data_IF_501827039768
#
_entry.id   IF_501827039768
#
_cell.length_a   1.000
_cell.length_b   1.000
_cell.length_c   1.000
_cell.angle_alpha   90.00
_cell.angle_beta   90.00
_cell.angle_gamma   90.00
#
_symmetry.space_group_name_H-M   'P 1'
#
loop_
_entity.id
_entity.type
_entity.pdbx_description
1 polymer ?
#
# COMPACT_ATOMS: atom_id res chain seq x y z
N UNK A 1 -59.38 4.73 -23.21
CA UNK A 1 -58.64 4.27 -24.05
C UNK A 1 -57.83 5.47 -23.64
N UNK A 2 -56.62 5.62 -22.64
CA UNK A 2 -55.94 7.26 -23.05
C UNK A 2 -54.36 6.28 -23.82
N UNK A 3 -54.08 7.13 -24.04
CA UNK A 3 -53.09 6.72 -25.11
C UNK A 3 -51.73 6.66 -24.36
N UNK A 4 -50.70 5.56 -24.25
CA UNK A 4 -49.29 5.48 -23.38
C UNK A 4 -48.40 6.54 -24.18
N UNK A 5 -48.77 7.44 -24.94
CA UNK A 5 -47.95 8.37 -25.53
C UNK A 5 -47.94 9.63 -24.67
N UNK A 6 -48.72 9.66 -23.97
CA UNK A 6 -49.24 11.16 -23.32
C UNK A 6 -48.67 10.85 -21.48
N UNK A 7 -48.60 9.98 -21.24
CA UNK A 7 -47.92 9.92 -19.92
C UNK A 7 -46.49 9.95 -20.01
N UNK A 8 -45.97 10.20 -20.79
CA UNK A 8 -44.06 10.10 -20.81
C UNK A 8 -43.96 11.75 -21.00
N UNK A 9 -44.65 12.62 -21.32
CA UNK A 9 -44.58 13.99 -21.65
C UNK A 9 -44.73 14.83 -20.24
N UNK A 10 -45.74 14.34 -19.41
CA UNK A 10 -46.28 14.52 -17.98
C UNK A 10 -44.97 14.45 -16.58
N UNK A 11 -43.92 13.00 -17.20
CA UNK A 11 -43.01 12.51 -16.32
C UNK A 11 -41.56 13.76 -16.57
N UNK A 12 -41.54 14.18 -17.81
CA UNK A 12 -40.54 15.01 -18.11
C UNK A 12 -40.38 16.28 -17.62
N UNK A 13 -41.77 16.76 -17.11
CA UNK A 13 -42.46 18.41 -17.09
C UNK A 13 -42.30 18.64 -15.80
N UNK A 14 -42.00 17.57 -14.92
CA UNK A 14 -41.94 17.60 -13.07
C UNK A 14 -40.65 17.83 -12.92
N UNK A 15 -39.32 17.79 -13.34
CA UNK A 15 -38.56 17.52 -12.97
C UNK A 15 -37.54 18.89 -12.25
N UNK A 16 -37.95 19.92 -13.31
CA UNK A 16 -37.55 21.67 -13.59
C UNK A 16 -37.26 22.57 -12.85
N UNK A 17 -38.32 22.66 -12.04
CA UNK A 17 -39.25 23.27 -10.55
C UNK A 17 -39.01 22.95 -9.86
N UNK A 18 -37.76 22.87 -9.15
CA UNK A 18 -37.05 22.91 -7.80
C UNK A 18 -36.01 23.16 -7.51
N UNK A 19 -35.59 24.40 -8.30
CA UNK A 19 -34.57 25.41 -8.02
C UNK A 19 -35.55 26.37 -6.77
N UNK A 20 -35.91 26.69 -6.01
CA UNK A 20 -35.95 27.87 -5.29
C UNK A 20 -34.84 28.38 -4.36
N UNK A 21 -34.23 29.67 -4.75
CA UNK A 21 -33.29 30.46 -4.72
C UNK A 21 -33.22 30.59 -3.16
N UNK A 22 -32.57 30.48 -2.19
CA UNK A 22 -32.01 30.78 -0.95
C UNK A 22 -31.62 31.93 -1.12
N UNK A 23 -32.61 33.06 -0.39
CA UNK A 23 -32.11 34.04 -0.27
C UNK A 23 -30.64 33.90 0.90
N UNK A 24 -30.34 34.86 0.07
CA UNK A 24 -28.44 34.82 1.04
C UNK A 24 -28.57 35.79 2.21
N UNK A 25 -28.80 34.97 3.36
CA UNK A 25 -28.49 35.44 4.70
C UNK A 25 -27.10 35.30 4.56
N UNK A 26 -26.20 36.28 4.91
CA UNK A 26 -24.89 36.09 5.19
C UNK A 26 -24.45 35.83 6.15
N UNK A 27 -23.67 34.73 5.95
CA UNK A 27 -22.85 33.48 6.75
C UNK A 27 -22.98 34.27 8.20
N UNK A 28 -23.20 34.01 9.20
CA UNK A 28 -22.70 34.56 11.02
C UNK A 28 -21.28 34.62 10.37
N UNK A 29 -20.63 35.77 10.44
CA UNK A 29 -19.23 36.41 11.05
C UNK A 29 -18.27 35.16 11.66
N UNK A 30 -17.43 34.36 10.57
CA UNK A 30 -17.04 33.58 10.80
C UNK A 30 -15.85 34.35 12.09
N UNK A 31 -16.27 33.70 13.39
CA UNK A 31 -15.28 33.73 14.24
C UNK A 31 -13.91 33.20 13.61
N UNK A 32 -13.36 34.35 13.65
CA UNK A 32 -11.55 33.87 13.11
C UNK A 32 -11.36 33.10 13.59
N UNK A 33 -11.09 31.87 13.06
CA UNK A 33 -10.14 30.70 13.59
C UNK A 33 -9.01 31.48 13.09
N UNK A 34 -8.17 31.21 14.44
CA UNK A 34 -6.86 31.43 14.52
C UNK A 34 -6.19 30.37 13.56
N UNK A 35 -5.52 31.05 12.80
CA UNK A 35 -4.68 30.31 11.62
C UNK A 35 -3.54 30.07 11.80
N UNK A 36 -3.53 29.37 13.47
CA UNK A 36 -2.61 28.34 13.87
C UNK A 36 -2.93 26.65 12.40
N UNK A 37 -2.99 27.04 11.95
CA UNK A 37 -2.42 25.77 10.84
C UNK A 37 -2.88 24.58 11.26
N UNK A 38 -4.36 24.66 10.76
CA UNK A 38 -5.00 23.01 10.70
C UNK A 38 -4.03 22.03 10.03
N UNK A 39 -3.73 22.45 8.84
CA UNK A 39 -3.10 21.39 7.90
C UNK A 39 -1.90 21.07 9.11
N UNK A 40 -0.82 21.59 9.36
CA UNK A 40 0.24 21.55 10.16
C UNK A 40 -0.11 20.55 11.08
N UNK A 41 -1.11 20.98 12.28
CA UNK A 41 -1.88 19.80 12.95
C UNK A 41 -2.02 18.74 12.27
N UNK A 42 -2.84 18.53 11.37
CA UNK A 42 -3.04 17.42 10.49
C UNK A 42 -1.63 16.65 10.59
N UNK A 43 -0.89 17.43 9.46
CA UNK A 43 0.43 16.74 9.43
C UNK A 43 0.94 15.78 10.71
N UNK A 44 0.92 16.93 11.37
CA UNK A 44 1.74 16.36 13.06
C UNK A 44 0.97 14.58 13.51
N UNK A 45 -0.55 14.74 13.46
CA UNK A 45 -1.48 13.41 13.69
C UNK A 45 -1.60 12.78 12.69
N UNK A 46 -0.84 13.18 11.60
CA UNK A 46 -0.74 11.71 10.54
C UNK A 46 0.68 11.45 10.86
N UNK A 47 1.75 11.89 11.35
CA UNK A 47 3.24 11.35 11.54
C UNK A 47 3.03 10.90 12.67
N UNK A 48 2.64 11.23 13.49
CA UNK A 48 2.14 10.35 15.03
C UNK A 48 1.31 8.72 15.03
N UNK A 49 0.72 9.37 14.52
CA UNK A 49 0.49 7.61 13.86
C UNK A 49 0.90 6.96 12.82
N UNK A 50 1.44 7.26 11.86
CA UNK A 50 2.56 6.52 11.29
C UNK A 50 3.81 5.83 11.86
N UNK A 51 4.03 7.05 12.89
CA UNK A 51 5.49 6.36 13.83
C UNK A 51 4.97 5.82 15.03
N UNK A 52 3.73 5.54 15.41
CA UNK A 52 3.62 4.71 16.53
C UNK A 52 3.62 3.12 16.30
N UNK A 53 3.87 2.83 18.04
CA UNK A 53 4.15 1.43 18.05
C UNK A 53 3.16 0.59 17.15
N UNK A 54 2.23 0.63 17.53
CA UNK A 54 0.76 -0.15 16.85
C UNK A 54 0.85 -0.35 15.41
N UNK A 55 1.60 0.66 14.59
CA UNK A 55 1.59 0.38 13.13
C UNK A 55 2.38 -0.61 12.65
N UNK A 56 4.02 -0.40 14.14
CA UNK A 56 4.72 -1.83 13.46
C UNK A 56 4.54 -2.95 13.39
N UNK A 57 3.49 -3.33 14.11
CA UNK A 57 3.25 -4.95 14.09
C UNK A 57 1.84 -5.35 13.31
N UNK A 58 1.38 -4.39 12.85
CA UNK A 58 0.31 -4.66 11.37
C UNK A 58 1.08 -5.22 10.16
N UNK A 59 0.93 -6.30 9.93
CA UNK A 59 1.44 -7.33 8.23
C UNK A 59 1.11 -6.52 7.30
N UNK A 60 0.57 -5.65 6.86
CA UNK A 60 0.38 -5.03 5.11
C UNK A 60 0.81 -3.55 5.28
N UNK A 61 1.30 -3.03 6.38
CA UNK A 61 1.50 -1.58 6.81
C UNK A 61 3.03 -1.56 6.41
N UNK A 62 3.62 0.03 6.24
CA UNK A 62 4.89 0.10 5.89
C UNK A 62 6.00 -0.45 5.44
N UNK A 63 5.76 -1.50 4.40
CA UNK A 63 6.63 -3.06 3.91
C UNK A 63 7.88 -1.98 2.97
N UNK A 64 8.01 -1.05 2.74
CA UNK A 64 9.28 -0.37 2.74
C UNK A 64 9.73 -0.28 4.08
N UNK A 65 9.68 0.66 5.29
CA UNK A 65 10.47 0.39 6.52
C UNK A 65 10.67 -0.57 7.14
N UNK A 66 9.87 -1.93 7.00
CA UNK A 66 10.54 -3.40 7.28
C UNK A 66 11.38 -3.85 6.30
N UNK A 67 11.13 -3.60 4.99
CA UNK A 67 12.33 -3.80 4.12
C UNK A 67 13.81 -3.54 4.83
N UNK A 68 13.51 -2.25 4.98
CA UNK A 68 14.90 -1.54 5.47
C UNK A 68 15.31 -2.31 6.99
N UNK A 69 13.58 -2.30 7.51
CA UNK A 69 14.54 -2.94 8.87
C UNK A 69 15.44 -4.49 8.67
N UNK A 70 15.00 -4.99 7.75
CA UNK A 70 15.46 -6.39 7.73
C UNK A 70 16.97 -6.34 6.98
N UNK A 71 17.08 -5.57 5.73
CA UNK A 71 18.22 -5.10 5.33
C UNK A 71 18.88 -4.23 6.20
N UNK A 72 19.11 -3.94 7.35
CA UNK A 72 19.70 -3.36 8.30
C UNK A 72 19.84 -4.79 9.54
N UNK A 73 19.23 -5.23 9.58
CA UNK A 73 19.39 -7.19 10.29
C UNK A 73 20.42 -7.62 9.31
N UNK A 74 20.15 -7.72 7.91
CA UNK A 74 21.45 -8.78 7.32
C UNK A 74 22.54 -8.49 7.61
N UNK A 75 22.92 -7.03 7.67
CA UNK A 75 24.20 -6.47 7.45
C UNK A 75 25.11 -6.54 8.76
N UNK A 76 24.06 -6.17 9.98
CA UNK A 76 24.59 -6.79 11.08
C UNK A 76 24.28 -8.23 11.56
N UNK A 77 23.99 -9.00 11.06
CA UNK A 77 23.93 -10.36 11.29
C UNK A 77 25.23 -11.17 10.66
N UNK A 78 25.88 -11.83 12.45
CA UNK A 78 27.23 -12.80 11.95
C UNK A 78 27.07 -13.65 11.64
N UNK A 79 25.96 -14.01 12.13
CA UNK A 79 25.88 -15.68 12.07
C UNK A 79 25.13 -16.06 10.42
N UNK A 80 25.62 -16.74 9.22
CA UNK A 80 25.11 -16.63 8.24
C UNK A 80 23.81 -17.33 8.15
N UNK A 81 23.19 -18.54 9.13
CA UNK A 81 21.49 -18.57 9.72
C UNK A 81 20.75 -17.43 9.33
N UNK A 82 21.03 -16.56 10.17
CA UNK A 82 20.49 -14.86 10.91
C UNK A 82 20.77 -13.98 9.30
N UNK A 83 21.92 -13.78 8.43
CA UNK A 83 22.14 -13.64 7.51
C UNK A 83 20.77 -13.84 6.43
N UNK A 84 20.69 -15.13 5.98
CA UNK A 84 20.38 -15.77 5.31
C UNK A 84 18.30 -15.93 5.92
N UNK A 85 18.11 -15.87 6.77
CA UNK A 85 16.68 -15.46 7.36
C UNK A 85 16.41 -13.60 6.79
N UNK A 86 17.61 -12.88 7.44
CA UNK A 86 17.10 -11.80 7.39
C UNK A 86 17.02 -11.41 5.59
N UNK A 87 17.83 -12.10 4.88
CA UNK A 87 17.66 -11.74 3.34
C UNK A 87 16.49 -12.39 3.03
N UNK A 88 15.86 -13.39 3.32
CA UNK A 88 14.61 -13.61 3.28
C UNK A 88 13.79 -13.28 3.43
N UNK A 89 13.21 -11.49 4.88
CA UNK A 89 12.25 -11.73 4.85
C UNK A 89 12.48 -10.11 4.17
N UNK A 90 13.68 -9.80 3.94
CA UNK A 90 13.82 -8.61 3.12
C UNK A 90 13.50 -8.01 1.62
N UNK A 91 13.93 -9.61 1.03
CA UNK A 91 12.99 -10.24 0.17
C UNK A 91 11.56 -10.04 0.06
N UNK A 92 10.80 -10.58 1.20
CA UNK A 92 9.73 -10.53 1.56
C UNK A 92 8.99 -9.13 1.39
N UNK A 93 9.57 -8.29 2.05
CA UNK A 93 8.88 -7.18 2.16
C UNK A 93 9.24 -6.06 0.78
N UNK A 94 10.09 -6.28 0.31
CA UNK A 94 10.60 -5.63 -0.63
C UNK A 94 9.10 -5.95 -1.84
N UNK A 95 9.16 -6.92 -1.96
CA UNK A 95 7.77 -7.61 -2.89
C UNK A 95 6.32 -7.20 -2.27
N UNK A 96 6.42 -6.90 -0.91
CA UNK A 96 5.00 -6.57 -0.54
C UNK A 96 5.25 -4.77 -0.48
N UNK A 97 6.19 -3.88 -0.54
CA UNK A 97 6.22 -2.41 -1.26
C UNK A 97 6.18 -2.16 -2.49
N UNK A 98 5.95 -3.46 -3.27
CA UNK A 98 5.97 -3.30 -4.67
C UNK A 98 7.30 -3.42 -5.50
N UNK A 99 8.01 -3.34 -5.01
CA UNK A 99 9.56 -3.33 -5.78
C UNK A 99 10.14 -4.50 -5.99
N UNK A 100 9.56 -4.91 -7.19
CA UNK A 100 9.35 -6.59 -7.44
C UNK A 100 10.63 -6.87 -7.95
N UNK A 101 11.36 -5.96 -9.10
CA UNK A 101 12.56 -5.98 -9.31
C UNK A 101 13.87 -6.38 -8.43
N UNK A 102 13.95 -5.63 -7.48
CA UNK A 102 15.06 -5.46 -6.02
C UNK A 102 14.45 -7.10 -5.58
N UNK A 103 13.45 -7.31 -5.04
CA UNK A 103 12.47 -8.80 -4.63
C UNK A 103 13.25 -10.02 -5.12
N UNK A 104 13.28 -9.67 -6.65
CA UNK A 104 13.94 -10.53 -7.17
C UNK A 104 15.67 -10.95 -7.36
N UNK A 105 15.89 -9.77 -7.64
CA UNK A 105 17.42 -9.85 -7.10
C UNK A 105 17.94 -9.90 -6.02
N UNK A 106 17.69 -9.77 -4.66
CA UNK A 106 17.54 -10.17 -3.59
C UNK A 106 17.27 -11.76 -3.06
N UNK A 107 16.58 -12.42 -3.64
CA UNK A 107 15.98 -13.54 -3.14
C UNK A 107 16.33 -14.68 -4.72
N UNK A 108 17.01 -14.30 -5.70
CA UNK A 108 17.89 -14.93 -6.83
C UNK A 108 19.84 -14.96 -5.96
N UNK A 109 19.72 -13.97 -5.13
CA UNK A 109 21.01 -14.34 -4.51
C UNK A 109 21.44 -15.21 -3.32
N UNK A 110 19.85 -15.63 -2.59
CA UNK A 110 19.75 -16.32 -1.31
C UNK A 110 20.01 -17.18 -2.15
N UNK A 111 19.03 -17.80 -3.11
CA UNK A 111 18.82 -18.92 -3.51
C UNK A 111 19.95 -20.07 -4.21
N UNK A 112 21.14 -19.00 -4.82
CA UNK A 112 22.07 -19.31 -5.01
C UNK A 112 23.01 -19.58 -3.98
N UNK A 113 22.99 -18.91 -3.26
CA UNK A 113 23.63 -19.16 -1.90
C UNK A 113 23.59 -20.20 -1.28
N UNK A 114 22.23 -21.06 -1.30
CA UNK A 114 21.91 -22.12 -0.61
C UNK A 114 22.02 -23.59 -1.16
N UNK A 115 22.84 -23.36 -2.43
CA UNK A 115 23.00 -24.60 -2.99
C UNK A 115 24.48 -24.66 -2.50
N UNK A 116 25.26 -23.84 -2.27
CA UNK A 116 27.19 -23.58 -1.28
C UNK A 116 26.83 -23.84 0.17
N UNK A 117 25.51 -23.39 0.51
CA UNK A 117 25.29 -23.60 2.30
C UNK A 117 24.72 -25.44 2.80
N UNK A 118 25.48 -25.72 3.56
CA UNK A 118 25.38 -26.70 4.20
C UNK A 118 24.03 -27.30 4.76
N UNK A 119 23.37 -26.23 4.75
CA UNK A 119 21.98 -26.27 5.29
C UNK A 119 20.74 -26.23 4.56
N UNK A 120 20.18 -27.49 4.33
CA UNK A 120 19.13 -27.23 3.11
C UNK A 120 17.83 -27.67 4.26
N UNK A 121 16.93 -26.94 4.90
CA UNK A 121 15.88 -26.98 5.01
C UNK A 121 14.56 -26.66 3.76
N UNK A 122 13.87 -27.76 3.29
CA UNK A 122 12.81 -27.67 2.12
C UNK A 122 12.05 -26.90 2.82
N UNK A 123 11.98 -26.48 3.73
CA UNK A 123 10.55 -25.51 4.15
C UNK A 123 10.70 -23.93 3.52
N UNK A 124 12.26 -23.58 4.08
CA UNK A 124 12.75 -22.26 3.77
C UNK A 124 12.98 -22.05 2.10
N UNK A 125 13.36 -23.47 1.65
CA UNK A 125 13.54 -23.57 0.03
C UNK A 125 12.03 -23.16 -0.81
N UNK A 126 11.24 -24.14 -0.33
CA UNK A 126 9.94 -23.91 -0.78
C UNK A 126 8.87 -22.59 -0.42
N UNK A 127 9.66 -21.68 0.59
CA UNK A 127 9.20 -20.51 0.83
C UNK A 127 10.07 -19.25 0.05
N UNK A 128 11.65 -19.51 -0.27
CA UNK A 128 12.29 -18.46 -0.84
C UNK A 128 11.49 -18.57 -2.54
N UNK A 129 11.34 -20.30 -2.79
CA UNK A 129 10.42 -20.12 -4.52
C UNK A 129 9.48 -19.72 -4.45
N UNK A 130 8.45 -20.13 -3.89
CA UNK A 130 7.11 -19.04 -3.53
C UNK A 130 7.23 -17.79 -3.88
N UNK A 131 7.91 -16.98 -3.00
CA UNK A 131 7.89 -15.43 -2.88
C UNK A 131 8.78 -15.04 -4.27
N UNK A 132 9.45 -16.03 -4.78
CA UNK A 132 10.33 -15.60 -6.68
C UNK A 132 9.32 -15.72 -7.16
N UNK A 133 8.55 -16.97 -7.61
CA UNK A 133 7.41 -17.07 -8.19
C UNK A 133 6.29 -15.55 -8.22
N UNK A 134 5.96 -15.25 -7.30
CA UNK A 134 5.03 -14.55 -6.87
C UNK A 134 5.59 -13.19 -7.43
N UNK A 135 6.98 -12.94 -7.14
CA UNK A 135 7.69 -11.20 -7.36
C UNK A 135 7.60 -11.42 -9.23
N UNK A 136 8.16 -12.47 -9.62
CA UNK A 136 8.02 -12.92 -11.03
C UNK A 136 6.79 -12.20 -11.55
N UNK A 137 5.38 -12.61 -10.80
CA UNK A 137 4.33 -12.64 -12.16
C UNK A 137 3.87 -11.54 -11.83
N UNK A 138 3.86 -10.68 -10.96
CA UNK A 138 3.77 -9.04 -10.36
C UNK A 138 4.66 -8.40 -10.94
N UNK A 139 5.85 -8.76 -11.49
CA UNK A 139 6.82 -7.93 -12.03
C UNK A 139 5.71 -7.92 -13.92
N UNK A 140 5.84 -9.06 -14.12
CA UNK A 140 5.31 -9.01 -15.61
C UNK A 140 3.90 -8.56 -15.93
N UNK A 141 2.84 -8.63 -14.58
CA UNK A 141 1.90 -7.89 -14.41
C UNK A 141 2.44 -6.07 -14.74
N UNK A 142 3.34 -5.78 -14.33
CA UNK A 142 3.37 -4.40 -14.54
C UNK A 142 3.67 -4.07 -15.86
N UNK A 143 4.75 -4.75 -15.73
CA UNK A 143 5.67 -4.75 -17.43
C UNK A 143 4.46 -4.16 -18.59
N UNK A 144 3.41 -5.25 -18.47
CA UNK A 144 2.07 -5.46 -19.39
C UNK A 144 0.89 -4.44 -19.36
N UNK A 145 1.07 -3.97 -17.78
CA UNK A 145 -0.17 -2.71 -17.48
C UNK A 145 0.35 -1.36 -17.67
N UNK A 146 1.64 -0.93 -17.74
CA UNK A 146 2.22 0.41 -17.72
C UNK A 146 2.92 0.48 -19.58
N UNK A 147 2.59 -1.00 -20.10
CA UNK A 147 2.86 -0.63 -21.49
C UNK A 147 1.99 -0.06 -22.36
#
# INVERSE_FOLDING_TARGET
MVSLRSALVFFIATFILNCSNPTKEDPPSSTQRDANDGTAQMVKILKDIAEGEKLKTVAFFRNSRRAETYRQKMEQASKPMDKANAQLYYGYELMNAGQNEQAIVVLEDLRKKQETMQFQDPIIWKEIKRILALAYIRLGEQENCIS
#
